data_IF_841038716123
#
_entry.id   IF_841038716123
#
_cell.length_a   1.000
_cell.length_b   1.000
_cell.length_c   1.000
_cell.angle_alpha   90.00
_cell.angle_beta   90.00
_cell.angle_gamma   90.00
#
_symmetry.space_group_name_H-M   'P 1'
#
loop_
_entity.id
_entity.type
_entity.pdbx_description
1 polymer ?
#
# COMPACT_ATOMS: atom_id res chain seq x y z
N UNK A 1 16.34 -12.87 -11.57
CA UNK A 1 15.51 -12.19 -11.14
C UNK A 1 14.46 -11.10 -12.34
N UNK A 2 12.97 -11.98 -12.39
CA UNK A 2 12.22 -10.87 -13.11
C UNK A 2 12.72 -9.47 -12.70
N UNK A 3 12.60 -8.28 -13.39
CA UNK A 3 12.40 -6.86 -13.10
C UNK A 3 11.23 -6.50 -11.97
N UNK A 4 11.57 -5.84 -11.12
CA UNK A 4 10.69 -5.86 -10.15
C UNK A 4 9.37 -4.98 -10.77
N UNK A 5 8.13 -5.30 -10.23
CA UNK A 5 7.07 -4.51 -10.30
C UNK A 5 6.64 -3.39 -9.44
N UNK A 6 6.22 -2.42 -9.44
CA UNK A 6 5.57 -1.20 -8.73
C UNK A 6 4.31 -1.63 -8.89
N UNK A 7 3.96 -1.69 -6.84
CA UNK A 7 2.82 -1.98 -6.80
C UNK A 7 1.77 -0.83 -5.61
N UNK A 8 1.09 -0.18 -6.23
CA UNK A 8 0.85 1.12 -5.67
C UNK A 8 -0.36 0.48 -4.25
N UNK A 9 -0.52 1.16 -2.95
CA UNK A 9 -1.65 0.30 -2.26
C UNK A 9 -1.75 1.84 -1.78
N UNK A 10 -3.11 2.46 -1.94
CA UNK A 10 -3.86 3.68 -0.80
C UNK A 10 -4.67 3.17 0.33
N UNK A 11 -4.61 4.45 1.38
CA UNK A 11 -5.00 3.63 2.66
C UNK A 11 -4.18 2.61 3.33
N UNK A 12 -2.87 2.59 3.18
CA UNK A 12 -1.45 1.49 3.50
C UNK A 12 -1.84 1.47 4.92
N UNK A 13 -2.26 2.58 5.63
CA UNK A 13 -2.63 1.92 7.25
C UNK A 13 -3.30 1.41 7.43
N UNK A 14 -4.40 1.21 6.91
CA UNK A 14 -5.73 0.70 6.66
C UNK A 14 -5.90 -0.61 7.35
N UNK A 15 -6.66 -1.36 8.16
CA UNK A 15 -6.89 -2.64 8.45
C UNK A 15 -7.06 -3.67 6.98
N UNK A 16 -7.46 -3.20 6.10
CA UNK A 16 -7.49 -3.97 5.05
C UNK A 16 -6.38 -4.16 4.51
N UNK A 17 -5.67 -2.80 4.40
CA UNK A 17 -4.30 -3.28 3.83
C UNK A 17 -3.02 -3.69 4.66
N UNK A 18 -3.62 -3.63 5.86
CA UNK A 18 -2.44 -4.62 7.10
C UNK A 18 -2.75 -6.20 6.78
N UNK A 19 -4.08 -6.61 6.01
CA UNK A 19 -4.17 -7.64 5.90
C UNK A 19 -3.68 -8.52 4.50
N UNK A 20 -3.42 -7.12 3.39
CA UNK A 20 -2.87 -7.18 2.35
C UNK A 20 -1.13 -7.10 1.24
N UNK A 21 -0.73 -6.47 2.59
CA UNK A 21 0.49 -6.32 2.32
C UNK A 21 1.79 -7.17 2.26
N UNK A 22 1.71 -7.46 3.97
CA UNK A 22 2.28 -8.98 3.94
C UNK A 22 1.98 -9.94 2.43
N UNK A 23 0.89 -10.11 2.07
CA UNK A 23 0.74 -10.94 1.30
C UNK A 23 1.42 -10.73 0.22
N UNK A 24 1.37 -9.86 -0.08
CA UNK A 24 1.69 -8.93 -1.65
C UNK A 24 2.91 -9.36 -1.77
N UNK A 25 3.96 -8.88 -0.68
CA UNK A 25 5.57 -8.95 -0.12
C UNK A 25 5.50 -10.62 -0.16
N UNK A 26 4.49 -11.93 0.11
CA UNK A 26 5.39 -13.09 0.44
C UNK A 26 5.33 -13.54 -1.69
N UNK A 27 4.61 -12.62 -1.87
CA UNK A 27 4.40 -12.92 -3.60
C UNK A 27 3.28 -13.86 -3.71
N UNK A 28 2.32 -13.90 -3.17
CA UNK A 28 0.93 -14.59 -2.90
C UNK A 28 -0.21 -13.66 -3.87
N UNK A 29 0.23 -12.72 -4.56
CA UNK A 29 -0.34 -11.86 -5.53
C UNK A 29 0.26 -11.98 -6.74
N UNK A 30 1.01 -11.92 -7.52
CA UNK A 30 1.57 -11.81 -8.20
C UNK A 30 2.94 -12.93 -8.80
N UNK A 31 3.18 -14.15 -7.80
CA UNK A 31 3.75 -15.30 -7.73
C UNK A 31 5.54 -15.30 -6.73
N UNK A 32 5.62 -16.61 -7.14
CA UNK A 32 6.88 -16.45 -6.34
C UNK A 32 8.13 -16.19 -6.51
N UNK A 33 8.00 -15.70 -8.18
CA UNK A 33 9.56 -15.53 -8.96
C UNK A 33 8.87 -13.89 -9.60
N UNK A 34 8.26 -13.41 -8.84
CA UNK A 34 7.90 -11.41 -8.94
C UNK A 34 8.35 -10.47 -8.08
N UNK A 35 9.63 -9.92 -7.99
CA UNK A 35 9.64 -9.15 -7.02
C UNK A 35 9.26 -7.67 -7.34
N UNK A 36 9.04 -7.04 -6.04
CA UNK A 36 8.16 -5.86 -5.75
C UNK A 36 8.56 -4.57 -5.62
N UNK A 37 8.23 -3.81 -5.58
CA UNK A 37 8.10 -2.46 -4.59
C UNK A 37 7.06 -1.69 -4.43
N UNK A 38 6.92 -1.73 -3.35
CA UNK A 38 5.68 -1.58 -2.48
C UNK A 38 5.08 0.33 -2.34
N UNK A 39 4.51 0.85 -3.07
CA UNK A 39 4.75 2.16 -2.97
C UNK A 39 2.97 2.55 -2.14
N UNK A 40 3.15 3.04 -0.90
CA UNK A 40 2.39 2.73 0.27
C UNK A 40 2.12 4.41 0.30
N UNK A 41 0.62 4.51 -0.14
CA UNK A 41 0.02 5.94 -0.22
C UNK A 41 -1.23 5.90 1.51
N UNK A 42 -1.01 7.29 2.35
CA UNK A 42 -1.77 7.17 3.35
C UNK A 42 -1.84 9.06 3.02
N UNK A 43 -3.11 9.40 4.44
CA UNK A 43 -3.40 10.74 4.23
C UNK A 43 -2.40 11.18 5.36
N UNK A 44 -1.82 12.21 5.44
CA UNK A 44 -0.85 13.11 6.25
C UNK A 44 -1.04 12.49 8.07
N UNK A 45 -2.48 12.84 8.20
CA UNK A 45 -2.55 12.39 9.73
C UNK A 45 -2.16 10.67 9.90
N UNK A 46 -1.96 9.86 9.20
CA UNK A 46 -1.96 8.67 8.85
C UNK A 46 -0.23 7.62 9.13
N UNK A 47 0.47 8.86 8.53
CA UNK A 47 1.64 8.39 8.02
C UNK A 47 2.54 8.16 8.89
N UNK A 48 2.33 8.42 10.65
CA UNK A 48 3.49 7.63 11.53
C UNK A 48 3.03 6.05 11.49
N UNK A 49 1.61 5.96 11.41
CA UNK A 49 0.92 4.09 11.21
C UNK A 49 1.43 3.77 10.00
N UNK A 50 1.99 4.33 8.96
CA UNK A 50 2.40 4.10 7.92
C UNK A 50 3.53 3.82 7.92
N UNK A 51 4.61 4.28 8.49
CA UNK A 51 6.08 4.01 8.91
C UNK A 51 6.07 3.02 9.95
N UNK A 52 5.08 2.51 10.91
CA UNK A 52 5.07 1.20 11.84
C UNK A 52 4.34 0.28 10.65
N UNK A 53 3.68 0.16 10.03
CA UNK A 53 3.30 -0.92 8.69
C UNK A 53 4.94 -1.62 7.75
N UNK A 54 5.50 -0.40 7.63
CA UNK A 54 6.61 -0.32 6.74
C UNK A 54 8.01 -0.91 7.33
N UNK A 55 8.03 -0.65 8.69
CA UNK A 55 9.13 -1.50 10.13
C UNK A 55 8.35 -3.14 9.85
N UNK A 56 6.74 -2.66 9.71
CA UNK A 56 6.94 -4.41 10.35
C UNK A 56 6.86 -5.37 8.61
N UNK A 57 7.00 -4.77 7.97
CA UNK A 57 7.47 -5.36 6.02
C UNK A 57 8.79 -5.71 6.38
N UNK A 58 10.09 -4.80 6.68
CA UNK A 58 11.22 -4.91 6.86
C UNK A 58 11.47 -6.11 8.06
N UNK A 59 10.95 -5.90 8.69
CA UNK A 59 11.24 -6.92 10.04
C UNK A 59 11.04 -8.36 9.36
N UNK A 60 9.85 -8.48 8.35
CA UNK A 60 9.23 -9.68 7.55
C UNK A 60 10.56 -10.37 6.55
N UNK A 61 11.72 -10.13 6.35
CA UNK A 61 12.56 -10.11 5.46
C UNK A 61 11.67 -10.87 4.25
N UNK A 62 11.47 -10.01 3.68
CA UNK A 62 10.23 -10.76 2.14
C UNK A 62 11.47 -10.96 1.10
N UNK A 63 11.39 -11.89 0.75
CA UNK A 63 12.78 -12.02 -0.60
C UNK A 63 12.38 -11.49 -1.52
N UNK A 64 11.12 -11.23 -1.61
CA UNK A 64 11.03 -10.38 -3.15
C UNK A 64 10.31 -8.88 -3.43
N UNK A 65 10.07 -8.04 -1.77
CA UNK A 65 10.36 -7.37 -1.43
C UNK A 65 11.64 -6.36 -1.38
N UNK A 66 12.07 -5.99 -3.05
CA UNK A 66 12.92 -4.98 -3.01
C UNK A 66 13.33 -3.39 -2.27
N UNK A 67 11.65 -2.70 -2.02
CA UNK A 67 11.56 -1.69 -1.39
C UNK A 67 10.40 -1.51 -1.21
N UNK A 68 10.33 -0.22 -0.15
CA UNK A 68 9.41 0.82 0.38
C UNK A 68 9.34 1.96 0.49
N UNK A 69 8.48 2.23 -0.31
CA UNK A 69 8.37 3.93 -0.65
C UNK A 69 6.30 4.56 0.43
N UNK A 70 7.49 5.13 1.33
CA UNK A 70 5.61 5.74 1.93
C UNK A 70 5.49 7.05 2.00
N UNK A 71 4.31 7.85 1.11
CA UNK A 71 4.33 8.95 1.04
C UNK A 71 2.73 9.59 1.44
N UNK A 72 2.75 10.82 1.59
CA UNK A 72 0.99 11.43 1.40
C UNK A 72 0.61 12.16 0.09
N UNK A 73 1.95 12.03 -0.86
CA UNK A 73 1.81 13.03 -2.14
C UNK A 73 1.56 11.51 -3.03
N UNK A 74 0.12 11.58 -3.68
CA UNK A 74 -0.48 10.62 -5.26
C UNK A 74 1.04 10.48 -5.96
N UNK A 75 1.66 11.80 -6.45
CA UNK A 75 2.13 11.91 -7.59
C UNK A 75 3.22 11.08 -7.30
N UNK A 76 4.12 10.90 -5.42
CA UNK A 76 4.92 10.21 -5.29
C UNK A 76 4.54 8.55 -5.80
N UNK A 77 3.48 8.51 -4.90
CA UNK A 77 3.19 6.73 -5.24
C UNK A 77 2.38 6.33 -6.19
N UNK A 78 2.30 6.84 -6.95
CA UNK A 78 1.78 6.67 -8.57
C UNK A 78 2.64 6.92 -9.31
N UNK A 79 4.09 7.03 -9.01
CA UNK A 79 4.89 7.00 -10.15
C UNK A 79 5.36 5.63 -10.76
N UNK A 80 5.38 5.51 -12.25
CA UNK A 80 5.91 4.52 -12.91
C UNK A 80 5.07 3.28 -12.10
N UNK A 81 4.04 3.32 -11.50
CA UNK A 81 2.81 2.47 -11.12
C UNK A 81 2.81 0.95 -12.16
N UNK A 82 2.91 0.03 -11.83
CA UNK A 82 2.40 -1.24 -12.61
C UNK A 82 0.82 -1.73 -12.11
N UNK A 83 0.90 -1.55 -10.81
CA UNK A 83 -0.20 -1.97 -10.14
C UNK A 83 -0.95 -0.90 -9.40
N UNK A 84 -2.13 -0.87 -8.94
CA UNK A 84 -2.66 0.06 -8.19
C UNK A 84 -4.40 -0.39 -7.27
N UNK A 85 -3.80 -0.78 -6.61
CA UNK A 85 -4.94 -1.13 -5.11
C UNK A 85 -5.72 0.04 -4.64
N UNK A 86 -6.70 0.79 -5.19
CA UNK A 86 -7.32 1.92 -4.25
C UNK A 86 -8.07 1.40 -3.37
N UNK A 87 -7.72 1.17 -2.33
CA UNK A 87 -8.35 0.36 -1.00
C UNK A 87 -8.78 1.93 -0.18
N UNK A 88 -8.05 2.94 0.09
CA UNK A 88 -8.62 4.41 1.26
C UNK A 88 -9.91 4.79 0.11
N UNK A 89 -10.67 4.95 0.78
CA UNK A 89 -11.70 5.78 0.09
C UNK A 89 -12.11 6.29 2.23
N UNK A 90 -12.94 7.64 1.37
CA UNK A 90 -13.74 8.18 2.61
C UNK A 90 -14.84 7.50 3.48
N UNK A 91 -14.56 7.35 5.04
CA UNK A 91 -15.61 6.23 5.71
C UNK A 91 -16.75 7.29 5.74
N UNK A 92 -17.61 6.10 5.92
CA UNK A 92 -19.12 7.19 6.10
C UNK A 92 -19.32 7.17 7.49
N UNK A 93 -19.48 8.63 7.63
CA UNK A 93 -20.01 9.82 8.79
C UNK A 93 -21.14 9.48 9.38
N UNK A 94 -21.43 9.61 10.69
CA UNK A 94 -22.83 10.17 10.95
C UNK A 94 -24.09 11.10 10.64
N UNK A 95 -24.69 10.88 9.84
CA UNK A 95 -25.70 11.38 9.72
C UNK A 95 -25.52 11.72 7.81
N UNK A 96 -23.98 11.54 7.26
CA UNK A 96 -23.96 11.03 5.81
C UNK A 96 -24.92 10.61 5.11
N UNK A 97 -25.57 11.55 4.29
CA UNK A 97 -26.51 10.96 2.85
C UNK A 97 -25.04 10.26 1.89
N UNK A 98 -26.18 9.87 0.64
CA UNK A 98 -25.17 9.29 -0.66
C UNK A 98 -24.51 10.31 -0.93
N UNK A 99 -25.28 11.39 -1.18
CA UNK A 99 -24.19 12.76 -1.97
C UNK A 99 -23.14 13.28 -1.29
N UNK A 100 -23.10 13.36 -0.02
CA UNK A 100 -21.77 13.68 0.86
C UNK A 100 -20.72 12.52 0.70
N UNK A 101 -20.56 11.76 0.22
CA UNK A 101 -20.12 10.44 -0.14
C UNK A 101 -19.45 10.16 -0.98
N UNK A 102 -20.13 10.26 -2.23
CA UNK A 102 -19.82 10.35 -3.29
C UNK A 102 -19.03 11.59 -4.24
#
# INVERSE_FOLDING_TARGET
MKPAVRVTVTGAAGQISYGLLFRIASGAMLGEDQPIILQLLEITPAMDALKGVAMELDDCAFPLLENIVCTDDANVAFKDTDFALLVGARPRGPGMERKDLL
#
